data_IF_747698774925
#
_entry.id   IF_747698774925
#
_cell.length_a   1.000
_cell.length_b   1.000
_cell.length_c   1.000
_cell.angle_alpha   90.00
_cell.angle_beta   90.00
_cell.angle_gamma   90.00
#
_symmetry.space_group_name_H-M   'P 1'
#
loop_
_entity.id
_entity.type
_entity.pdbx_description
1 polymer ?
#
# COMPACT_ATOMS: atom_id res chain seq x y z
N UNK A 1 -14.90 14.17 11.69
CA UNK A 1 -15.52 13.38 10.96
C UNK A 1 -16.28 12.41 11.65
N UNK A 2 -16.33 11.88 13.00
CA UNK A 2 -17.53 10.68 13.22
C UNK A 2 -18.74 11.60 13.32
N UNK A 3 -18.50 13.35 13.65
CA UNK A 3 -20.08 14.12 13.36
C UNK A 3 -20.70 14.24 12.46
N UNK A 4 -19.84 14.85 11.17
CA UNK A 4 -20.64 15.03 9.86
C UNK A 4 -20.31 14.03 9.10
N UNK A 5 -19.40 13.15 8.80
CA UNK A 5 -18.88 12.39 7.50
C UNK A 5 -18.40 10.94 7.74
N UNK A 6 -19.75 10.67 9.11
CA UNK A 6 -19.74 8.81 9.64
C UNK A 6 -20.45 8.40 8.32
N UNK A 7 -20.10 7.04 7.91
CA UNK A 7 -20.80 6.62 6.85
C UNK A 7 -20.73 4.79 7.51
N UNK A 8 -21.12 4.42 8.19
CA UNK A 8 -20.74 2.83 8.83
C UNK A 8 -19.25 3.42 9.60
N UNK A 9 -18.47 4.10 9.02
CA UNK A 9 -17.17 4.60 9.21
C UNK A 9 -16.68 6.16 9.35
N UNK A 10 -15.97 6.78 10.11
CA UNK A 10 -15.55 7.75 9.80
C UNK A 10 -14.89 8.18 8.07
N UNK A 11 -14.96 9.03 7.23
CA UNK A 11 -14.84 9.49 6.48
C UNK A 11 -14.16 10.97 6.18
N UNK A 12 -13.37 11.35 6.00
CA UNK A 12 -13.41 13.08 5.69
C UNK A 12 -13.34 13.23 3.68
N UNK A 13 -13.78 14.06 3.60
CA UNK A 13 -13.91 14.18 2.18
C UNK A 13 -12.20 14.73 1.96
N UNK A 14 -11.82 14.94 0.65
CA UNK A 14 -10.39 15.53 0.33
C UNK A 14 -9.97 16.80 0.30
N UNK A 15 -11.03 17.82 0.02
CA UNK A 15 -11.37 19.47 0.15
C UNK A 15 -11.16 19.71 1.68
N UNK A 16 -11.76 19.05 3.11
CA UNK A 16 -11.61 19.10 4.10
C UNK A 16 -10.79 18.84 4.68
N UNK A 17 -9.63 17.57 4.15
CA UNK A 17 -8.45 17.61 4.51
C UNK A 17 -6.83 17.95 4.32
N UNK A 18 -7.54 19.02 2.74
CA UNK A 18 -6.63 19.93 2.61
C UNK A 18 -7.21 21.19 3.14
N UNK A 19 -8.21 21.59 4.35
CA UNK A 19 -8.45 22.75 5.18
C UNK A 19 -7.80 22.34 6.39
N UNK A 20 -7.38 21.64 6.32
CA UNK A 20 -6.75 21.11 7.67
C UNK A 20 -5.32 20.05 7.79
N UNK A 21 -4.66 21.03 6.47
CA UNK A 21 -3.31 19.87 6.03
C UNK A 21 -2.18 19.86 6.88
N UNK A 22 -1.84 21.28 7.74
CA UNK A 22 -1.31 21.48 8.63
C UNK A 22 -0.98 20.59 9.53
N UNK A 23 0.40 20.29 9.48
CA UNK A 23 0.71 19.40 10.60
C UNK A 23 0.11 17.88 10.28
N UNK A 24 0.11 18.05 8.79
CA UNK A 24 -0.08 15.99 8.30
C UNK A 24 0.47 16.13 7.65
N UNK A 25 1.12 14.72 7.34
CA UNK A 25 1.77 13.66 6.61
C UNK A 25 0.86 13.01 6.04
N UNK A 26 0.70 12.33 4.75
CA UNK A 26 -0.55 11.74 3.77
C UNK A 26 -0.02 11.18 3.24
N UNK A 27 0.21 9.96 3.45
CA UNK A 27 0.44 8.73 2.46
C UNK A 27 -0.39 8.27 0.79
N UNK A 28 0.15 7.47 0.19
CA UNK A 28 -1.07 6.93 -0.90
C UNK A 28 -1.68 5.91 -0.22
N UNK A 29 -1.65 5.05 0.68
CA UNK A 29 -1.53 3.80 1.02
C UNK A 29 -1.59 2.53 0.40
N UNK A 30 -2.49 1.65 0.76
CA UNK A 30 -1.76 0.18 0.09
C UNK A 30 -2.72 0.10 -1.35
N UNK A 31 -2.98 -1.21 -1.89
CA UNK A 31 -3.76 -1.70 -2.98
C UNK A 31 -5.42 -1.09 -2.93
N UNK A 32 -5.85 -1.02 -1.51
CA UNK A 32 -7.17 -0.14 -1.76
C UNK A 32 -7.24 1.15 -1.58
N UNK A 33 -5.84 1.70 -1.93
CA UNK A 33 -5.69 3.27 -1.98
C UNK A 33 -5.75 3.77 -3.23
N UNK A 34 -6.38 4.94 -3.24
CA UNK A 34 -6.91 5.51 -4.54
C UNK A 34 -5.74 5.62 -5.86
N UNK A 35 -4.33 5.83 -5.26
CA UNK A 35 -3.37 5.89 -6.68
C UNK A 35 -3.34 4.48 -6.89
N UNK A 36 -2.88 3.23 -6.42
CA UNK A 36 -2.87 2.03 -6.42
C UNK A 36 -4.16 1.69 -7.60
N UNK A 37 -5.61 2.03 -7.06
CA UNK A 37 -6.95 2.17 -7.91
C UNK A 37 -6.38 2.33 -9.12
N UNK A 38 -6.31 3.61 -9.22
CA UNK A 38 -6.07 4.37 -10.06
C UNK A 38 -5.30 3.99 -11.55
N UNK A 39 -4.10 3.28 -11.14
CA UNK A 39 -2.89 2.27 -11.78
C UNK A 39 -3.79 1.16 -12.16
N UNK A 40 -4.54 0.28 -11.73
CA UNK A 40 -5.20 -0.86 -12.02
C UNK A 40 -6.29 -0.61 -12.64
N UNK A 41 -6.96 0.91 -12.43
CA UNK A 41 -8.39 1.22 -13.48
C UNK A 41 -7.71 1.34 -14.78
N UNK A 42 -6.59 2.08 -15.33
CA UNK A 42 -5.50 2.01 -16.31
C UNK A 42 -5.87 3.67 -16.64
N UNK A 43 -5.98 4.49 -15.43
CA UNK A 43 -6.74 5.87 -15.18
C UNK A 43 -5.61 6.62 -16.52
N UNK A 44 -6.17 8.01 -17.20
CA UNK A 44 -4.82 8.94 -17.91
C UNK A 44 -3.70 9.25 -16.80
N UNK A 45 -2.35 9.61 -17.37
CA UNK A 45 -1.78 10.01 -16.85
C UNK A 45 -1.85 11.36 -15.74
N UNK A 46 -2.66 11.85 -16.69
CA UNK A 46 -3.19 13.51 -15.86
C UNK A 46 -3.79 13.43 -14.70
N UNK A 47 -4.87 12.36 -14.13
CA UNK A 47 -5.47 11.74 -13.51
C UNK A 47 -4.55 11.14 -12.37
N UNK A 48 -3.22 10.61 -13.06
CA UNK A 48 -2.92 9.89 -11.97
C UNK A 48 -1.66 11.27 -10.91
N UNK A 49 -1.12 11.84 -12.22
CA UNK A 49 -0.29 13.40 -11.58
C UNK A 49 -1.33 14.01 -10.57
N UNK A 50 -2.17 14.46 -10.48
CA UNK A 50 -3.28 14.72 -9.47
C UNK A 50 -3.51 13.93 -8.52
N UNK A 51 -3.40 12.94 -8.93
CA UNK A 51 -3.60 11.88 -7.05
C UNK A 51 -2.14 11.91 -6.51
N UNK A 52 -0.99 11.34 -7.42
CA UNK A 52 0.62 11.73 -6.57
C UNK A 52 0.83 13.08 -6.26
N UNK A 53 0.66 14.05 -6.83
CA UNK A 53 0.68 15.72 -6.41
C UNK A 53 -0.49 16.03 -4.61
N UNK A 54 -1.17 15.13 -4.66
CA UNK A 54 -2.13 15.24 -3.56
C UNK A 54 -1.20 15.04 -2.33
N UNK A 55 -0.32 13.34 -2.50
CA UNK A 55 0.47 12.84 -1.12
C UNK A 55 1.49 13.24 -0.80
N UNK A 56 2.08 13.21 0.66
CA UNK A 56 3.34 13.76 0.43
C UNK A 56 4.19 12.07 0.39
N UNK A 57 4.04 11.26 0.60
CA UNK A 57 4.30 10.15 0.05
C UNK A 57 3.95 8.60 -0.35
N UNK A 58 4.32 7.80 -0.91
CA UNK A 58 3.98 6.92 -1.90
C UNK A 58 4.54 5.70 -1.42
N UNK A 59 3.74 4.59 -1.33
CA UNK A 59 3.84 3.46 -0.45
C UNK A 59 3.70 2.03 -1.38
N UNK A 60 4.76 1.22 -1.36
CA UNK A 60 4.84 0.05 -1.85
C UNK A 60 4.55 -1.13 -0.60
N UNK A 61 3.97 -2.43 -0.94
CA UNK A 61 3.90 -3.49 -0.03
C UNK A 61 4.61 -4.83 -0.89
N UNK A 62 4.92 -5.55 -0.04
CA UNK A 62 5.16 -7.45 -0.48
C UNK A 62 4.67 -8.02 -1.28
N UNK A 63 5.10 -8.25 -2.38
CA UNK A 63 4.23 -8.87 -3.27
C UNK A 63 3.05 -9.88 -3.26
N UNK A 64 3.15 -10.74 -1.85
CA UNK A 64 2.42 -11.72 -1.36
C UNK A 64 1.09 -10.96 -0.80
N UNK A 65 1.20 -9.44 -0.23
CA UNK A 65 0.29 -8.72 0.46
C UNK A 65 -1.40 -8.47 -0.78
N UNK A 66 -0.39 -8.65 -2.19
CA UNK A 66 -1.32 -8.35 -3.57
C UNK A 66 -1.35 -9.75 -4.14
N UNK A 67 -1.17 -10.72 -3.74
CA UNK A 67 -1.15 -12.36 -4.80
C UNK A 67 -2.84 -12.37 -4.90
N UNK A 68 -3.27 -12.10 -4.06
CA UNK A 68 -4.81 -12.45 -4.20
C UNK A 68 -5.61 -11.74 -5.58
N UNK A 69 -4.68 -10.77 -6.28
CA UNK A 69 -5.25 -9.98 -7.54
C UNK A 69 -4.87 -10.88 -8.58
N UNK A 70 -4.02 -11.78 -8.51
CA UNK A 70 -3.81 -12.66 -9.76
C UNK A 70 -5.15 -13.55 -9.76
N UNK A 71 -5.72 -13.96 -8.57
CA UNK A 71 -6.71 -15.36 -8.60
C UNK A 71 -8.22 -14.17 -9.00
N UNK A 72 -7.91 -13.11 -8.80
CA UNK A 72 -9.32 -12.15 -8.61
C UNK A 72 -10.23 -12.07 -9.96
N UNK A 73 -11.09 -12.59 -10.08
CA UNK A 73 -12.23 -12.62 -11.17
C UNK A 73 -12.83 -10.62 -11.48
N UNK A 74 -12.39 -10.00 -10.09
CA UNK A 74 -12.53 -8.46 -10.04
C UNK A 74 -11.48 -7.56 -10.43
N UNK A 75 -10.34 -8.38 -10.73
CA UNK A 75 -9.05 -7.77 -10.58
C UNK A 75 -8.39 -8.05 -12.61
N UNK A 76 -8.85 -8.00 -13.45
CA UNK A 76 -8.41 -7.70 -14.89
C UNK A 76 -7.40 -7.46 -15.25
N UNK A 77 -6.53 -6.01 -14.44
CA UNK A 77 -5.06 -6.08 -15.40
C UNK A 77 -4.16 -6.93 -14.73
N UNK A 78 -4.29 -7.08 -13.17
CA UNK A 78 -2.97 -8.42 -12.88
C UNK A 78 -3.48 -9.81 -13.36
N UNK A 79 -2.30 -10.05 -13.77
CA UNK A 79 -2.57 -12.03 -14.46
C UNK A 79 -1.56 -12.89 -13.35
N UNK A 80 -0.37 -12.13 -13.58
CA UNK A 80 0.85 -12.48 -12.33
C UNK A 80 1.35 -11.91 -11.42
N UNK A 81 1.90 -12.31 -11.24
CA UNK A 81 3.19 -11.66 -10.26
C UNK A 81 3.91 -10.60 -10.34
N UNK A 82 4.37 -10.97 -12.13
CA UNK A 82 5.05 -9.83 -12.82
C UNK A 82 4.25 -8.46 -12.79
N UNK A 83 2.93 -8.73 -12.91
CA UNK A 83 2.14 -7.33 -12.72
C UNK A 83 2.07 -6.43 -12.03
N UNK A 84 2.38 -7.37 -10.74
CA UNK A 84 2.23 -6.79 -9.61
C UNK A 84 3.75 -5.96 -9.14
N UNK A 85 4.71 -6.48 -9.39
CA UNK A 85 6.27 -6.36 -9.80
C UNK A 85 6.23 -4.98 -10.53
N UNK A 86 4.98 -4.58 -11.48
CA UNK A 86 5.28 -3.59 -12.35
C UNK A 86 4.54 -2.86 -11.72
N UNK A 87 3.51 -2.69 -11.20
CA UNK A 87 2.73 -1.60 -10.72
C UNK A 87 3.47 -1.45 -9.53
N UNK A 88 4.05 -1.71 -8.86
CA UNK A 88 5.28 -1.42 -7.52
C UNK A 88 6.35 -0.28 -8.55
N UNK A 89 6.95 -1.01 -9.45
CA UNK A 89 8.10 -0.07 -10.26
C UNK A 89 7.08 1.21 -10.75
N UNK A 90 5.93 1.02 -11.31
CA UNK A 90 5.45 2.48 -11.95
C UNK A 90 4.98 3.49 -10.55
N UNK A 91 4.82 2.96 -9.68
CA UNK A 91 4.79 3.62 -7.92
C UNK A 91 6.35 4.18 -7.56
N UNK A 92 7.15 3.60 -7.82
CA UNK A 92 8.81 4.14 -7.55
C UNK A 92 8.64 5.07 -8.64
N UNK A 93 8.92 4.94 -10.14
CA UNK A 93 9.03 5.58 -11.09
C UNK A 93 8.03 6.95 -10.91
N UNK A 94 7.24 6.80 -10.65
CA UNK A 94 6.39 8.37 -10.48
C UNK A 94 6.59 8.96 -8.90
N UNK A 95 7.03 7.94 -8.01
CA UNK A 95 7.87 9.22 -6.45
C UNK A 95 9.10 9.75 -7.44
N UNK A 96 9.90 9.16 -8.33
CA UNK A 96 10.91 9.88 -9.27
C UNK A 96 10.76 11.34 -9.96
N UNK A 97 9.48 10.70 -10.24
CA UNK A 97 8.71 11.57 -11.20
C UNK A 97 8.59 13.03 -10.42
N UNK A 98 7.45 13.04 -9.61
CA UNK A 98 6.90 13.98 -8.64
C UNK A 98 7.97 13.98 -7.10
N UNK A 99 9.24 13.93 -7.02
CA UNK A 99 10.25 13.82 -6.41
C UNK A 99 9.57 13.66 -4.68
N UNK A 100 8.64 12.26 -4.80
CA UNK A 100 7.47 11.96 -3.41
C UNK A 100 8.58 10.97 -2.96
N UNK A 101 8.85 10.74 -1.92
CA UNK A 101 9.60 9.54 -1.40
C UNK A 101 8.80 7.95 -1.18
N UNK A 102 9.10 7.20 -1.86
CA UNK A 102 8.61 5.77 -1.53
C UNK A 102 8.94 4.87 -0.66
N UNK A 103 7.88 4.56 -0.20
CA UNK A 103 8.01 3.81 1.02
C UNK A 103 7.89 2.17 1.04
N UNK A 104 8.82 1.31 1.20
CA UNK A 104 8.04 -0.17 1.59
C UNK A 104 7.44 -0.64 3.15
N UNK A 105 6.42 -0.84 3.15
CA UNK A 105 5.55 -1.22 4.53
C UNK A 105 5.04 -2.91 4.39
N UNK A 106 5.07 -3.05 5.84
CA UNK A 106 4.96 -4.25 5.88
C UNK A 106 3.18 -4.95 6.03
N UNK A 107 2.36 -3.97 6.27
CA UNK A 107 1.16 -4.53 6.59
C UNK A 107 0.52 -5.28 7.51
N UNK A 108 1.61 -5.38 8.94
CA UNK A 108 1.48 -6.21 9.65
C UNK A 108 0.16 -6.39 10.41
N UNK A 109 -0.25 -7.56 10.47
CA UNK A 109 -1.61 -8.35 11.02
C UNK A 109 -1.34 -9.45 12.54
N UNK A 110 -0.11 -9.79 12.36
CA UNK A 110 0.51 -10.93 13.05
C UNK A 110 1.92 -11.25 13.40
N UNK A 111 2.32 -11.55 14.50
CA UNK A 111 3.96 -11.69 14.38
C UNK A 111 4.44 -12.86 13.44
N UNK A 112 4.40 -14.23 13.82
CA UNK A 112 5.05 -15.15 12.98
C UNK A 112 4.17 -15.78 11.77
N UNK A 113 4.62 -16.50 10.95
CA UNK A 113 3.83 -16.80 9.80
C UNK A 113 3.06 -17.92 10.05
N UNK A 114 3.11 -18.90 11.30
CA UNK A 114 2.24 -19.72 11.78
C UNK A 114 0.88 -18.99 12.70
N UNK A 115 0.93 -17.88 12.73
CA UNK A 115 -0.12 -17.14 13.28
C UNK A 115 -1.22 -16.31 12.17
N UNK A 116 -0.79 -17.10 11.14
CA UNK A 116 -2.24 -17.07 10.58
C UNK A 116 -3.48 -17.51 11.03
N UNK A 117 -3.43 -18.57 11.67
CA UNK A 117 -4.29 -19.55 11.62
C UNK A 117 -5.59 -18.55 13.25
N UNK A 118 -4.92 -18.23 13.30
CA UNK A 118 -5.28 -17.24 14.81
C UNK A 118 -6.32 -15.87 13.69
N UNK A 119 -5.80 -15.07 13.09
CA UNK A 119 -6.56 -14.04 12.08
C UNK A 119 -7.48 -14.66 10.95
N UNK A 120 -7.22 -16.05 10.21
CA UNK A 120 -8.42 -16.76 9.61
C UNK A 120 -9.66 -17.12 10.73
N UNK A 121 -9.31 -17.36 11.93
CA UNK A 121 -10.13 -17.42 13.23
C UNK A 121 -11.22 -16.74 13.21
N UNK A 122 -10.44 -15.59 13.51
CA UNK A 122 -11.01 -14.07 14.01
C UNK A 122 -11.87 -13.69 12.92
N UNK A 123 -11.51 -13.84 11.40
CA UNK A 123 -12.05 -13.61 10.30
C UNK A 123 -13.84 -14.25 10.23
N UNK A 124 -13.21 -15.78 10.30
CA UNK A 124 -14.29 -16.83 10.13
C UNK A 124 -15.62 -16.34 10.85
N UNK A 125 -15.14 -16.00 11.79
CA UNK A 125 -16.05 -15.83 13.18
C UNK A 125 -16.81 -14.62 13.02
N UNK A 126 -16.66 -13.64 12.31
CA UNK A 126 -16.51 -12.24 11.81
C UNK A 126 -17.68 -12.53 10.66
N UNK A 127 -17.39 -13.65 9.65
CA UNK A 127 -18.14 -13.78 8.34
C UNK A 127 -17.64 -13.12 7.29
N UNK A 128 -15.93 -13.22 7.24
CA UNK A 128 -15.79 -12.86 6.17
C UNK A 128 -15.84 -14.34 5.40
N UNK A 129 -16.17 -14.25 4.49
CA UNK A 129 -16.41 -15.11 3.06
C UNK A 129 -14.42 -15.29 2.45
N UNK A 130 -13.51 -14.49 2.83
CA UNK A 130 -12.46 -14.99 2.30
C UNK A 130 -11.17 -15.50 3.60
N UNK A 131 -11.88 -15.57 4.37
CA UNK A 131 -10.73 -15.86 5.68
C UNK A 131 -9.91 -17.35 5.70
N UNK A 132 -10.06 -17.89 4.42
CA UNK A 132 -8.91 -18.98 4.15
C UNK A 132 -8.07 -18.47 3.25
N UNK A 133 -7.94 -17.32 3.08
CA UNK A 133 -7.26 -16.89 1.71
C UNK A 133 -6.77 -15.71 2.58
N UNK A 134 -5.75 -16.15 3.47
CA UNK A 134 -4.59 -15.17 3.75
C UNK A 134 -4.05 -14.97 3.51
N UNK A 135 -3.50 -13.40 3.18
CA UNK A 135 -2.55 -12.61 2.75
C UNK A 135 -1.11 -12.95 3.80
N UNK A 136 0.30 -13.29 3.56
CA UNK A 136 1.34 -13.40 4.34
C UNK A 136 1.62 -12.17 5.07
N UNK A 137 0.57 -11.37 6.19
CA UNK A 137 1.16 -10.45 6.88
C UNK A 137 1.67 -10.33 7.97
N UNK A 138 2.60 -11.28 8.12
CA UNK A 138 3.82 -11.35 9.45
C UNK A 138 4.44 -10.06 9.52
N UNK A 139 5.15 -10.14 10.35
CA UNK A 139 5.87 -9.09 11.24
C UNK A 139 7.27 -9.57 10.59
N UNK A 140 7.98 -8.88 9.23
CA UNK A 140 9.35 -8.86 8.79
C UNK A 140 10.59 -8.31 9.55
N UNK A 141 11.65 -9.09 9.48
CA UNK A 141 13.27 -8.09 10.17
C UNK A 141 13.41 -7.27 8.90
N UNK A 142 14.32 -6.58 9.20
CA UNK A 142 14.54 -5.74 7.88
C UNK A 142 15.28 -6.37 6.91
N UNK A 143 16.08 -7.12 6.77
CA UNK A 143 16.40 -7.85 5.62
C UNK A 143 15.19 -8.93 5.09
N UNK A 144 14.52 -9.61 5.63
CA UNK A 144 13.21 -9.87 4.88
C UNK A 144 12.92 -8.73 4.03
N UNK A 145 12.22 -7.71 4.34
CA UNK A 145 11.75 -6.50 3.82
C UNK A 145 12.44 -6.70 2.65
N UNK A 146 13.72 -6.27 2.90
CA UNK A 146 14.68 -5.85 1.74
C UNK A 146 15.31 -7.32 0.42
N UNK A 147 14.84 -8.55 0.91
CA UNK A 147 14.29 -9.11 0.27
C UNK A 147 13.33 -9.00 -0.37
N UNK A 148 12.26 -8.66 -0.30
CA UNK A 148 10.65 -8.48 -0.76
C UNK A 148 10.93 -8.08 -2.01
N UNK A 149 11.75 -6.98 -1.58
CA UNK A 149 12.15 -5.45 -2.77
C UNK A 149 13.47 -5.55 -3.49
N UNK A 150 13.76 -6.72 -3.67
CA UNK A 150 15.39 -7.10 -4.37
C UNK A 150 14.69 -7.32 -6.04
N UNK A 151 13.51 -7.35 -6.34
CA UNK A 151 13.52 -7.07 -7.54
C UNK A 151 13.48 -5.97 -8.05
N UNK A 152 13.42 -4.92 -7.21
CA UNK A 152 13.97 -3.56 -7.65
C UNK A 152 15.26 -3.01 -7.83
N UNK A 153 16.75 -4.00 -7.45
CA UNK A 153 17.89 -3.66 -7.36
C UNK A 153 17.85 -3.05 -5.91
N UNK A 154 19.48 -3.89 -5.55
CA UNK A 154 19.72 -3.16 -4.26
C UNK A 154 20.10 -2.08 -3.46
N UNK A 155 20.00 -0.92 -4.35
CA UNK A 155 19.78 0.41 -4.20
C UNK A 155 18.58 0.89 -4.16
N UNK A 156 17.87 0.57 -4.68
CA UNK A 156 16.45 0.85 -4.60
C UNK A 156 15.58 0.52 -3.22
N UNK A 157 15.96 -1.03 -2.74
CA UNK A 157 15.58 -1.60 -2.40
C UNK A 157 16.05 -1.19 -1.04
N UNK A 158 17.03 -0.56 -0.48
CA UNK A 158 17.71 0.11 0.45
C UNK A 158 16.55 1.55 0.60
N UNK A 159 16.74 1.95 -0.43
CA UNK A 159 15.81 3.58 -0.61
C UNK A 159 14.53 3.26 0.12
N UNK A 160 14.02 2.57 -0.38
CA UNK A 160 12.75 2.40 0.01
C UNK A 160 12.02 1.50 1.33
N UNK A 161 12.54 1.18 1.80
CA UNK A 161 12.40 0.12 2.68
C UNK A 161 13.60 0.74 4.47
N UNK A 162 14.78 1.35 3.86
CA UNK A 162 14.90 2.15 5.12
C UNK A 162 15.58 3.42 5.07
N UNK A 163 15.86 3.96 4.01
CA UNK A 163 16.17 5.60 3.99
C UNK A 163 14.92 6.65 4.00
N UNK A 164 13.69 6.29 3.20
CA UNK A 164 12.60 6.63 2.95
C UNK A 164 11.51 6.79 4.25
N UNK A 165 11.93 4.76 4.84
CA UNK A 165 11.02 5.32 5.93
C UNK A 165 11.79 5.49 7.03
N UNK A 166 13.01 5.98 7.45
CA UNK A 166 13.62 6.57 8.20
C UNK A 166 13.45 8.41 8.07
N UNK A 167 13.18 8.69 6.39
CA UNK A 167 12.85 9.88 6.17
C UNK A 167 11.17 10.25 6.87
N UNK A 168 10.32 9.82 6.51
CA UNK A 168 9.26 9.98 6.99
C UNK A 168 9.08 10.01 8.63
N UNK A 169 9.71 8.99 9.52
CA UNK A 169 9.88 9.29 10.72
C UNK A 169 10.45 10.58 11.32
N UNK A 170 11.63 11.28 10.67
CA UNK A 170 12.34 12.33 11.01
C UNK A 170 11.39 13.29 10.67
N UNK A 171 10.34 12.95 9.98
CA UNK A 171 9.23 14.25 9.51
C UNK A 171 8.31 14.61 10.84
N UNK A 172 8.04 13.71 11.78
CA UNK A 172 7.24 13.66 12.94
C UNK A 172 7.78 14.17 13.94
#
# INVERSE_FOLDING_TARGET
SHLVYYNRRPRIPKRVLIEHREGLIVGSACEAGELYRALLDGKPDETIAKIVDFYDYLEIQPLGNNAFMVESDKVTSVNSMEDIMDLNRKIVHLGEQFHKPVVGTCDVHFMDPEDEVYRRIIMAGKGFGDADKQAPLYLRTTEEMLDEFAYLGSEKAYEVVIRNTNLIADMI
#
